data_IF_938320462520
#
_entry.id   IF_938320462520
#
_cell.length_a   1.000
_cell.length_b   1.000
_cell.length_c   1.000
_cell.angle_alpha   90.00
_cell.angle_beta   90.00
_cell.angle_gamma   90.00
#
_symmetry.space_group_name_H-M   'P 1'
#
loop_
_entity.id
_entity.type
_entity.pdbx_description
1 polymer ?
#
# COMPACT_ATOMS: atom_id res chain seq x y z
N UNK A 1 -3.92 33.59 -23.88
CA UNK A 1 -2.92 32.81 -24.76
C UNK A 1 -1.99 32.71 -23.83
N UNK A 2 -1.10 31.02 -23.17
CA UNK A 2 -1.67 30.18 -23.32
C UNK A 2 -0.86 29.62 -22.07
N UNK A 3 -1.79 28.37 -21.65
CA UNK A 3 -1.08 27.15 -20.61
C UNK A 3 0.26 26.92 -20.70
N UNK A 4 0.84 26.67 -19.66
CA UNK A 4 2.19 25.43 -19.99
C UNK A 4 2.53 25.01 -18.67
N UNK A 5 1.31 23.61 -18.51
CA UNK A 5 1.33 22.52 -17.29
C UNK A 5 2.83 21.73 -18.06
N UNK A 6 3.81 21.80 -16.80
CA UNK A 6 4.45 21.05 -16.23
C UNK A 6 4.64 20.49 -15.27
N UNK A 7 3.64 19.70 -14.46
CA UNK A 7 3.32 18.39 -13.56
C UNK A 7 4.31 17.18 -14.41
N UNK A 8 5.55 18.07 -14.51
CA UNK A 8 6.93 16.70 -14.55
C UNK A 8 7.26 16.30 -12.67
N UNK A 9 7.05 15.29 -12.59
CA UNK A 9 7.17 14.97 -11.09
C UNK A 9 7.94 14.07 -11.76
N UNK A 10 9.58 14.52 -11.90
CA UNK A 10 10.77 13.59 -11.53
C UNK A 10 11.06 13.14 -10.36
N UNK A 11 10.51 11.67 -10.07
CA UNK A 11 10.79 10.94 -9.12
C UNK A 11 12.65 11.07 -8.74
N UNK A 12 13.30 11.17 -8.05
CA UNK A 12 14.34 10.53 -7.63
C UNK A 12 14.28 9.65 -6.49
N UNK A 13 15.78 8.96 -6.69
CA UNK A 13 15.56 7.84 -5.82
C UNK A 13 15.00 8.19 -3.99
N UNK A 14 15.63 9.34 -4.01
CA UNK A 14 15.09 9.80 -2.13
C UNK A 14 13.89 10.02 -2.34
N UNK A 15 13.53 10.61 -3.19
CA UNK A 15 12.07 11.08 -2.83
C UNK A 15 10.77 9.71 -2.28
N UNK A 16 11.42 8.63 -3.03
CA UNK A 16 10.73 7.20 -2.80
C UNK A 16 10.58 7.31 -1.44
N UNK A 17 10.98 7.68 -0.35
CA UNK A 17 11.26 7.55 1.74
C UNK A 17 10.37 8.77 1.83
N UNK A 18 10.36 10.25 1.49
CA UNK A 18 9.56 10.90 2.03
C UNK A 18 7.79 11.52 1.58
N UNK A 19 7.50 10.59 0.58
CA UNK A 19 6.19 10.88 -0.13
C UNK A 19 5.32 9.53 0.06
N UNK A 20 6.07 8.27 1.00
CA UNK A 20 5.12 7.14 0.67
C UNK A 20 5.20 6.93 2.29
N UNK A 21 4.09 5.62 2.31
CA UNK A 21 3.94 5.20 3.59
C UNK A 21 3.76 3.75 3.76
N UNK A 22 3.73 2.69 4.77
CA UNK A 22 3.37 1.52 4.82
C UNK A 22 2.01 1.27 5.29
N UNK A 23 1.01 0.94 4.44
CA UNK A 23 -0.71 0.70 5.60
C UNK A 23 -0.64 -0.44 5.62
N UNK A 24 -0.19 -0.53 6.94
CA UNK A 24 -0.19 -2.11 7.73
C UNK A 24 -1.35 -2.09 8.29
N UNK A 25 -1.30 -3.89 8.37
CA UNK A 25 -2.61 -4.40 8.54
C UNK A 25 -2.21 -5.88 9.59
N UNK A 26 -2.29 -5.64 10.99
CA UNK A 26 -2.05 -6.62 11.76
C UNK A 26 -3.07 -7.74 11.72
N UNK A 27 -2.95 -9.17 11.64
CA UNK A 27 -3.98 -9.89 11.35
C UNK A 27 -4.34 -10.83 12.46
N UNK A 28 -5.40 -11.52 13.02
CA UNK A 28 -5.27 -11.92 14.20
C UNK A 28 -4.79 -13.38 14.50
N UNK A 29 -3.73 -14.31 13.88
CA UNK A 29 -2.91 -14.39 13.97
C UNK A 29 -1.13 -14.20 14.38
N UNK A 30 -0.95 -12.64 14.42
CA UNK A 30 0.03 -12.09 14.83
C UNK A 30 0.84 -11.38 13.40
N UNK A 31 0.54 -12.14 12.18
CA UNK A 31 1.45 -11.90 11.29
C UNK A 31 0.47 -10.17 10.68
N UNK A 32 1.85 -9.42 9.96
CA UNK A 32 1.32 -8.38 9.82
C UNK A 32 1.58 -8.34 7.81
N UNK A 33 0.69 -7.62 6.92
CA UNK A 33 0.41 -7.32 5.59
C UNK A 33 0.42 -6.00 5.62
N UNK A 34 1.05 -5.67 4.03
CA UNK A 34 1.42 -3.81 3.90
C UNK A 34 1.38 -3.58 2.39
N UNK A 35 0.95 -3.01 2.14
CA UNK A 35 1.25 -2.19 0.66
C UNK A 35 1.93 -0.65 0.70
N UNK A 36 2.26 -0.18 0.37
CA UNK A 36 3.05 0.66 0.08
C UNK A 36 2.18 1.52 -0.77
N UNK A 37 1.81 2.88 0.00
CA UNK A 37 1.16 3.87 -0.36
C UNK A 37 1.55 5.43 -0.22
N UNK A 38 0.56 6.41 -0.89
CA UNK A 38 0.97 7.99 -1.00
C UNK A 38 -0.33 7.85 0.19
N UNK A 39 0.39 8.39 1.59
CA UNK A 39 -0.62 8.73 2.69
C UNK A 39 -1.77 9.79 2.22
N UNK A 40 -1.55 10.76 1.62
CA UNK A 40 -2.62 11.72 1.16
C UNK A 40 -3.81 11.22 0.21
N UNK A 41 -3.33 10.64 -0.53
CA UNK A 41 -4.01 9.97 -1.41
C UNK A 41 -4.96 8.55 -0.83
N UNK A 42 -4.49 7.97 0.21
CA UNK A 42 -5.25 6.55 1.07
C UNK A 42 -6.36 7.73 1.61
N UNK A 43 -6.57 8.68 2.00
CA UNK A 43 -7.67 10.12 2.96
C UNK A 43 -8.68 10.20 1.77
N UNK A 44 -7.89 10.32 0.42
CA UNK A 44 -8.71 10.81 -0.18
C UNK A 44 -9.75 10.06 -1.13
N UNK A 45 -8.75 8.89 -1.24
CA UNK A 45 -9.38 7.64 -1.48
C UNK A 45 -10.76 6.94 -0.48
N UNK A 46 -10.24 7.17 0.52
CA UNK A 46 -11.49 6.86 1.83
C UNK A 46 -12.62 7.50 1.74
N UNK A 47 -12.32 8.90 1.31
CA UNK A 47 -13.87 9.44 1.11
C UNK A 47 -13.81 9.04 -0.44
N UNK A 48 -13.82 9.56 -1.90
CA UNK A 48 -14.03 9.39 -2.84
C UNK A 48 -13.08 7.47 -3.65
N UNK A 49 -14.37 6.89 -4.01
CA UNK A 49 -13.74 5.90 -4.28
C UNK A 49 -13.87 5.73 -5.95
N UNK A 50 -14.11 7.18 -6.57
CA UNK A 50 -14.00 7.07 -7.79
C UNK A 50 -12.60 7.35 -8.17
N UNK A 51 -12.32 8.02 -7.40
CA UNK A 51 -10.21 7.95 -7.44
C UNK A 51 -9.52 6.57 -7.73
N UNK A 52 -8.98 6.20 -9.00
CA UNK A 52 -8.82 5.01 -9.37
C UNK A 52 -7.61 4.59 -8.28
N UNK A 53 -6.79 3.14 -7.71
CA UNK A 53 -6.71 3.16 -6.95
C UNK A 53 -4.99 2.99 -7.00
N UNK A 54 -4.51 2.56 -8.46
CA UNK A 54 -3.41 2.76 -8.93
C UNK A 54 -2.98 4.41 -8.93
N UNK A 55 -3.23 5.53 -8.24
CA UNK A 55 -3.08 6.32 -7.91
C UNK A 55 -2.83 6.44 -6.50
N UNK A 56 -3.34 5.48 -5.66
CA UNK A 56 -3.39 5.59 -4.54
C UNK A 56 -1.73 4.66 -3.89
N UNK A 57 -1.57 3.51 -4.54
CA UNK A 57 -0.51 2.52 -4.36
C UNK A 57 0.48 2.80 -5.15
N UNK A 58 1.66 2.69 -4.50
CA UNK A 58 3.08 2.54 -5.86
C UNK A 58 2.75 1.24 -6.40
N UNK A 59 2.37 0.05 -5.85
CA UNK A 59 2.44 -1.36 -6.37
C UNK A 59 1.23 -1.66 -6.09
N UNK A 60 0.85 -2.98 -6.94
CA UNK A 60 -0.11 -4.05 -6.45
C UNK A 60 0.52 -5.38 -5.34
N UNK A 61 2.10 -4.96 -5.03
CA UNK A 61 2.75 -5.88 -4.06
C UNK A 61 2.45 -5.78 -2.49
N UNK A 62 1.32 -7.03 -2.52
CA UNK A 62 1.26 -7.17 -0.52
C UNK A 62 3.12 -7.72 -0.34
N UNK A 63 2.86 -7.67 0.80
CA UNK A 63 4.57 -8.00 1.39
C UNK A 63 3.83 -8.48 2.82
N UNK A 64 4.28 -9.02 3.26
CA UNK A 64 4.37 -9.88 4.97
C UNK A 64 5.42 -9.59 5.69
N UNK A 65 5.29 -9.49 7.03
CA UNK A 65 6.10 -9.89 7.77
C UNK A 65 6.06 -10.61 9.06
N UNK A 66 6.37 -11.59 9.50
CA UNK A 66 6.19 -12.90 10.48
C UNK A 66 6.25 -12.20 11.86
N UNK A 67 7.22 -10.93 11.46
CA UNK A 67 7.62 -10.66 13.26
C UNK A 67 7.97 -9.09 13.67
N UNK A 68 6.69 -8.34 12.67
CA UNK A 68 6.39 -7.03 13.36
C UNK A 68 7.79 -5.82 13.06
N UNK A 69 8.50 -6.50 12.34
CA UNK A 69 9.55 -5.67 12.22
C UNK A 69 9.74 -5.12 10.85
N UNK A 70 10.70 -4.16 10.34
CA UNK A 70 11.01 -3.58 9.22
C UNK A 70 12.61 -4.32 8.72
N UNK A 71 11.62 -5.59 8.16
CA UNK A 71 12.92 -6.51 7.62
C UNK A 71 12.45 -6.70 6.44
N UNK A 72 13.92 -6.19 5.61
CA UNK A 72 14.16 -6.30 4.48
C UNK A 72 14.62 -7.64 4.50
N UNK A 73 14.73 -8.69 3.11
CA UNK A 73 13.83 -8.46 2.01
C UNK A 73 12.07 -8.86 3.08
N UNK A 74 11.46 -8.11 1.99
CA UNK A 74 10.03 -8.20 2.63
C UNK A 74 9.47 -9.62 1.91
N UNK A 75 9.10 -10.41 2.73
CA UNK A 75 8.37 -11.35 1.80
C UNK A 75 6.47 -11.25 1.43
N UNK A 76 6.80 -11.93 0.11
CA UNK A 76 5.57 -12.28 -0.58
C UNK A 76 4.39 -12.89 -0.15
N UNK A 77 3.38 -12.61 1.09
CA UNK A 77 2.34 -14.24 0.94
C UNK A 77 2.03 -15.06 0.04
N UNK A 78 2.15 -16.31 0.54
CA UNK A 78 1.52 -17.43 -0.14
C UNK A 78 0.25 -16.76 -0.34
N UNK A 79 -0.38 -17.33 -1.34
CA UNK A 79 -2.23 -17.91 -1.87
C UNK A 79 -2.63 -18.65 -0.25
N UNK A 80 -1.95 -19.12 -0.09
CA UNK A 80 -2.63 -19.53 1.30
C UNK A 80 -2.82 -19.17 2.63
N UNK A 81 -1.83 -18.20 2.84
CA UNK A 81 -1.70 -16.80 3.89
C UNK A 81 -2.97 -15.48 3.38
N UNK A 82 -3.35 -15.34 2.39
CA UNK A 82 -3.51 -14.34 1.94
C UNK A 82 -5.34 -15.06 2.22
N UNK A 83 -5.45 -16.05 1.99
CA UNK A 83 -6.99 -17.00 2.06
C UNK A 83 -7.13 -16.79 3.67
N UNK A 84 -6.57 -17.48 4.53
CA UNK A 84 -6.51 -17.30 5.80
C UNK A 84 -7.42 -16.46 6.13
N UNK A 85 -6.48 -14.97 5.68
CA UNK A 85 -6.35 -13.80 6.56
C UNK A 85 -7.90 -13.27 5.88
N UNK A 86 -7.94 -13.02 4.37
CA UNK A 86 -8.13 -12.18 3.41
C UNK A 86 -9.19 -12.58 3.17
N UNK A 87 -9.95 -13.83 3.34
CA UNK A 87 -11.07 -14.72 2.33
C UNK A 87 -10.56 -14.79 0.53
N UNK A 88 -9.72 -14.08 0.25
CA UNK A 88 -9.30 -14.14 -1.37
C UNK A 88 -7.66 -14.38 -1.09
N UNK A 89 -7.31 -15.13 -2.40
CA UNK A 89 -5.78 -14.71 -3.19
C UNK A 89 -6.03 -13.87 -3.80
N UNK A 90 -6.59 -13.03 -4.25
CA UNK A 90 -6.73 -12.25 -5.45
C UNK A 90 -6.07 -11.00 -4.83
N UNK A 91 -4.81 -10.22 -4.66
CA UNK A 91 -3.91 -9.31 -5.08
C UNK A 91 -4.62 -8.42 -4.68
N UNK A 92 -5.38 -8.16 -5.83
CA UNK A 92 -6.09 -6.85 -5.91
C UNK A 92 -7.42 -6.58 -4.95
N UNK A 93 -8.30 -7.35 -4.57
CA UNK A 93 -9.26 -7.46 -3.25
C UNK A 93 -7.85 -7.25 -2.05
N UNK A 94 -7.10 -7.74 -2.20
CA UNK A 94 -6.28 -7.71 -0.90
C UNK A 94 -5.86 -6.19 -0.67
N UNK A 95 -4.99 -5.37 -2.01
CA UNK A 95 -4.72 -4.24 -1.76
C UNK A 95 -5.89 -3.08 -1.37
N UNK A 96 -6.87 -3.60 -2.20
CA UNK A 96 -8.13 -2.95 -1.55
C UNK A 96 -8.44 -2.64 -0.05
N UNK A 97 -8.49 -4.01 0.04
CA UNK A 97 -8.67 -3.96 1.47
C UNK A 97 -8.05 -3.22 2.80
N UNK A 98 -6.35 -3.40 2.04
CA UNK A 98 -4.94 -2.74 3.35
C UNK A 98 -5.60 -1.19 2.88
N UNK A 99 -5.81 -1.05 1.67
CA UNK A 99 -6.14 0.98 1.52
C UNK A 99 -6.95 1.40 2.59
N UNK A 100 -8.22 0.42 2.31
CA UNK A 100 -9.61 0.82 3.52
C UNK A 100 -9.00 0.46 4.91
N UNK A 101 -8.61 -0.47 5.46
CA UNK A 101 -8.90 -0.72 6.89
C UNK A 101 -6.92 -0.80 7.11
N UNK A 102 -6.15 -0.48 6.25
CA UNK A 102 -4.18 -0.52 6.91
C UNK A 102 -4.61 0.85 7.63
N UNK A 103 -3.37 0.84 8.67
CA UNK A 103 -3.03 1.48 9.60
C UNK A 103 -1.76 2.38 8.53
N UNK A 104 -1.20 3.64 8.49
CA UNK A 104 -0.28 4.45 8.08
C UNK A 104 0.68 4.36 8.84
N UNK A 105 1.93 3.75 8.74
CA UNK A 105 3.36 3.47 9.26
C UNK A 105 4.56 4.30 8.50
N UNK A 106 5.40 5.09 9.11
CA UNK A 106 6.41 5.16 8.36
C UNK A 106 7.67 4.13 8.40
N UNK A 107 8.51 4.69 7.25
CA UNK A 107 9.85 3.40 7.08
C UNK A 107 10.86 2.82 7.83
#
# INVERSE_FOLDING_TARGET
MGVNMKNGHNINSSDMREGTCKLNYKAQNGEEYYVIAIPDMVEKWKKDKTIPIVDVVQSFDVFTSPAGGNVFPADRPSKGQLESVFNTSNTDEVVRYLVENGTPKNF
#
